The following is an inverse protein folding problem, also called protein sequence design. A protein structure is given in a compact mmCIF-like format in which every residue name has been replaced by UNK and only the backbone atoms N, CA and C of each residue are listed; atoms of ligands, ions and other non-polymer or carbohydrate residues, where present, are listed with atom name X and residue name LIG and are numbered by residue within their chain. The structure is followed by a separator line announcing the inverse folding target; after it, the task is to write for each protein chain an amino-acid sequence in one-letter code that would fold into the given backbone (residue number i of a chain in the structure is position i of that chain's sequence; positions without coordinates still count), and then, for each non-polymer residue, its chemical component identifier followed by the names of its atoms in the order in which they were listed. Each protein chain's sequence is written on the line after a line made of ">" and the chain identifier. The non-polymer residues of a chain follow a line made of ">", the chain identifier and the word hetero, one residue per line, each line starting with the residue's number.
data_IF_848635192021
#
_entry.id   IF_848635192021
#
_cell.length_a   1.000
_cell.length_b   1.000
_cell.length_c   1.000
_cell.angle_alpha   90.00
_cell.angle_beta   90.00
_cell.angle_gamma   90.00
#
_symmetry.space_group_name_H-M   'P 1'
#
loop_
_entity.id
_entity.type
_entity.pdbx_description
1 polymer ?
#
# COMPACT_ATOMS: atom_id res chain seq x y z
N UNK A 1 -15.54 -13.29 -1.30
CA UNK A 1 -14.30 -12.87 -1.36
C UNK A 1 -13.54 -12.13 -1.93
N UNK A 2 -13.69 -11.61 -3.04
CA UNK A 2 -13.38 -10.75 -4.18
C UNK A 2 -14.01 -9.75 -3.55
N UNK A 3 -15.53 -9.17 -3.15
CA UNK A 3 -15.56 -7.97 -2.99
C UNK A 3 -15.18 -7.36 -1.59
N UNK A 4 -14.81 -8.48 -0.46
CA UNK A 4 -13.67 -8.05 0.69
C UNK A 4 -12.84 -7.27 0.31
N UNK A 5 -11.90 -7.97 -0.68
CA UNK A 5 -10.42 -7.78 -0.98
C UNK A 5 -10.34 -6.43 -1.88
N UNK A 6 -11.86 -6.22 -2.21
CA UNK A 6 -11.78 -4.85 -3.40
C UNK A 6 -12.71 -3.47 -2.65
N UNK A 7 -13.00 -4.49 -1.22
CA UNK A 7 -13.29 -2.82 -0.26
C UNK A 7 -12.07 -2.95 0.39
N UNK A 8 -11.42 -3.93 0.82
CA UNK A 8 -10.37 -3.41 1.90
C UNK A 8 -8.74 -2.87 0.81
N UNK A 9 -8.71 -2.76 -0.37
CA UNK A 9 -7.86 -2.48 -1.10
C UNK A 9 -8.06 -0.99 -1.56
N UNK A 10 -9.35 -0.32 -1.91
CA UNK A 10 -9.96 0.83 -2.09
C UNK A 10 -9.81 1.42 -0.51
N UNK A 11 -10.03 0.74 0.48
CA UNK A 11 -9.64 1.44 1.89
C UNK A 11 -8.26 1.94 2.37
N UNK A 12 -7.42 0.93 1.81
CA UNK A 12 -5.62 1.22 1.79
C UNK A 12 -5.73 1.88 0.84
N UNK A 13 -6.01 2.44 -0.16
CA UNK A 13 -5.46 3.23 -1.41
C UNK A 13 -6.17 4.58 -0.64
N UNK A 14 -7.24 4.82 -0.25
CA UNK A 14 -7.41 6.31 0.85
C UNK A 14 -6.65 6.43 1.52
N UNK A 15 -6.30 5.25 2.57
CA UNK A 15 -5.43 5.70 3.78
C UNK A 15 -3.94 6.51 3.23
N UNK A 16 -3.51 5.57 2.36
CA UNK A 16 -2.32 5.78 1.31
C UNK A 16 -1.89 6.69 1.18
N UNK A 17 -2.73 6.72 0.42
CA UNK A 17 -3.11 8.86 -0.53
C UNK A 17 -3.17 9.78 0.82
N UNK A 18 -4.01 9.58 1.74
CA UNK A 18 -3.88 10.86 2.66
C UNK A 18 -2.53 11.02 3.27
N UNK A 19 -2.04 10.09 4.04
CA UNK A 19 -0.79 9.54 4.95
C UNK A 19 0.48 10.43 3.49
N UNK A 20 0.04 9.97 2.34
CA UNK A 20 1.30 10.95 1.57
C UNK A 20 1.13 11.96 1.21
N UNK A 21 -0.27 12.35 1.16
CA UNK A 21 -0.14 14.14 0.53
C UNK A 21 -0.84 14.83 1.37
N UNK A 22 -1.02 14.57 2.78
CA UNK A 22 -1.32 14.79 4.09
C UNK A 22 0.19 15.28 4.78
N UNK A 23 0.94 14.29 4.69
CA UNK A 23 2.67 14.45 5.15
C UNK A 23 3.04 15.56 4.29
N UNK A 24 3.19 15.24 2.88
CA UNK A 24 3.59 16.58 1.85
C UNK A 24 3.20 17.87 2.29
N UNK A 25 2.07 17.94 2.91
CA UNK A 25 1.49 19.80 3.47
C UNK A 25 2.14 20.02 4.93
N UNK A 26 2.42 18.85 5.97
CA UNK A 26 2.37 19.27 7.21
C UNK A 26 3.34 18.75 7.90
N UNK A 27 4.32 17.44 7.18
CA UNK A 27 5.40 17.32 7.64
C UNK A 27 5.34 15.57 8.32
N UNK A 28 5.69 14.23 8.84
CA UNK A 28 6.03 13.05 8.68
C UNK A 28 5.31 13.60 10.37
N UNK A 29 4.28 13.40 10.84
CA UNK A 29 3.42 13.50 12.11
C UNK A 29 3.11 11.94 12.19
N UNK A 30 3.27 11.78 13.63
CA UNK A 30 2.79 10.64 14.43
C UNK A 30 1.61 10.05 13.95
N UNK A 31 0.78 11.27 13.56
CA UNK A 31 -0.89 10.76 12.56
C UNK A 31 -0.89 10.25 11.92
N UNK A 32 -0.09 10.91 10.35
CA UNK A 32 0.51 10.09 9.27
C UNK A 32 0.70 8.30 9.56
N UNK A 33 1.39 8.52 10.60
CA UNK A 33 2.12 7.32 11.09
C UNK A 33 1.06 6.03 11.12
N UNK A 34 -0.06 6.63 11.93
CA UNK A 34 -1.26 5.76 12.35
C UNK A 34 -1.92 5.52 10.97
N UNK A 35 -2.19 6.71 10.24
CA UNK A 35 -2.93 6.28 9.14
C UNK A 35 -2.04 5.07 7.60
N UNK A 36 -0.84 5.67 7.76
CA UNK A 36 -0.04 4.27 6.63
C UNK A 36 -0.35 3.33 7.62
N UNK A 37 0.04 2.90 8.89
CA UNK A 37 -0.17 1.86 9.39
C UNK A 37 -1.50 1.14 9.00
N UNK A 38 -2.37 1.67 9.26
CA UNK A 38 -3.72 1.56 9.21
C UNK A 38 -3.95 1.30 7.60
N UNK A 39 -3.84 1.89 6.69
CA UNK A 39 -3.47 1.41 5.48
C UNK A 39 -2.38 -0.27 5.19
N UNK A 40 -1.60 -0.13 5.71
CA UNK A 40 -0.93 -1.16 5.62
C UNK A 40 -1.46 -2.47 5.91
N UNK A 41 -2.47 -2.34 7.22
CA UNK A 41 -3.31 -3.35 7.55
C UNK A 41 -4.40 -3.50 6.57
N UNK A 42 -5.23 -3.32 6.08
CA UNK A 42 -6.62 -2.88 4.72
C UNK A 42 -5.80 -3.59 3.40
N UNK A 43 -4.15 -3.04 3.19
CA UNK A 43 -3.36 -3.88 2.26
C UNK A 43 -3.05 -5.26 2.46
N UNK A 44 -2.63 -5.16 3.60
CA UNK A 44 -2.88 -7.02 3.81
C UNK A 44 -3.74 -7.98 3.58
N UNK A 45 -4.93 -7.11 4.72
CA UNK A 45 -5.67 -8.01 4.59
C UNK A 45 -6.60 -8.30 3.10
N UNK A 46 -6.49 -6.74 2.50
CA UNK A 46 -6.75 -7.05 0.70
C UNK A 46 -6.27 -8.05 0.04
N UNK A 47 -4.82 -8.40 0.41
CA UNK A 47 -3.99 -9.17 -0.48
C UNK A 47 -3.99 -10.86 -0.39
N UNK A 48 -4.18 -10.42 1.53
CA UNK A 48 -4.63 -11.98 1.83
C UNK A 48 -6.03 -12.59 1.17
N UNK A 49 -7.55 -11.89 1.30
CA UNK A 49 -8.46 -12.35 0.44
C UNK A 49 -7.90 -12.78 -1.07
N UNK A 50 -7.30 -11.86 -1.73
CA UNK A 50 -6.84 -12.20 -3.24
C UNK A 50 -6.23 -13.36 -3.05
N UNK A 51 -5.76 -13.00 -2.41
CA UNK A 51 -4.69 -15.16 -2.28
C UNK A 51 -5.30 -16.15 -1.87
N UNK A 52 -6.57 -16.17 -1.06
CA UNK A 52 -7.34 -17.00 -0.94
C UNK A 52 -8.25 -17.46 -1.68
N UNK A 53 -8.40 -16.38 -2.63
CA UNK A 53 -9.31 -16.81 -3.70
C UNK A 53 -8.83 -17.10 -4.68
N UNK A 54 -7.79 -16.79 -5.14
CA UNK A 54 -6.66 -17.32 -6.59
C UNK A 54 -6.68 -19.08 -6.15
N UNK A 55 -6.30 -18.94 -4.48
CA UNK A 55 -6.22 -20.33 -4.05
C UNK A 55 -7.32 -20.89 -4.49
N UNK A 56 -8.58 -20.98 -3.76
CA UNK A 56 -9.74 -21.33 -4.16
C UNK A 56 -10.12 -21.65 -5.32
N UNK A 57 -9.91 -20.77 -6.42
CA UNK A 57 -11.00 -20.12 -7.61
C UNK A 57 -10.27 -21.14 -8.87
N UNK A 58 -8.60 -21.49 -8.96
CA UNK A 58 -7.44 -21.36 -9.46
C UNK A 58 -6.77 -20.14 -9.87
N UNK A 59 -5.67 -19.91 -10.45
CA UNK A 59 -4.71 -19.39 -10.95
C UNK A 59 -4.77 -17.86 -10.92
N UNK A 60 -4.30 -16.46 -10.02
CA UNK A 60 -3.85 -15.25 -10.79
C UNK A 60 -2.60 -15.45 -11.60
N UNK A 61 -2.45 -14.74 -12.63
CA UNK A 61 -1.18 -14.73 -13.39
C UNK A 61 -0.13 -14.62 -11.72
N UNK A 62 1.11 -15.41 -11.71
CA UNK A 62 2.13 -15.83 -11.17
C UNK A 62 2.89 -13.94 -11.04
N UNK A 63 2.88 -13.20 -12.25
CA UNK A 63 3.27 -11.80 -12.36
C UNK A 63 2.49 -11.03 -11.46
N UNK A 64 1.28 -10.98 -11.31
CA UNK A 64 0.18 -10.42 -10.71
C UNK A 64 0.32 -10.14 -9.15
N UNK A 65 0.44 -11.91 -8.67
CA UNK A 65 0.84 -11.83 -7.47
C UNK A 65 2.26 -11.72 -6.77
N UNK A 66 2.98 -11.74 -7.87
CA UNK A 66 4.61 -11.17 -7.13
C UNK A 66 4.68 -9.57 -7.16
N UNK A 67 3.86 -8.87 -8.09
CA UNK A 67 3.79 -7.16 -8.20
C UNK A 67 3.16 -7.15 -6.74
N UNK A 68 1.98 -7.95 -6.37
CA UNK A 68 1.41 -7.29 -5.04
C UNK A 68 2.03 -7.20 -4.20
N UNK A 69 2.41 -8.66 -3.68
CA UNK A 69 4.02 -8.83 -2.80
C UNK A 69 4.63 -7.91 -2.62
N UNK A 70 5.73 -7.54 -3.70
CA UNK A 70 6.51 -6.78 -3.75
C UNK A 70 6.20 -5.43 -3.46
N UNK A 71 5.27 -4.79 -3.83
CA UNK A 71 4.41 -3.88 -3.40
C UNK A 71 3.81 -3.59 -2.13
N UNK A 72 3.11 -4.24 -1.31
CA UNK A 72 3.05 -4.50 0.05
C UNK A 72 4.47 -4.44 0.57
N UNK A 73 5.22 -5.70 0.41
CA UNK A 73 6.75 -5.10 1.28
C UNK A 73 7.31 -3.76 0.82
N UNK A 74 6.88 -3.13 -0.13
CA UNK A 74 7.51 -1.62 -0.69
C UNK A 74 6.76 -0.45 0.33
N UNK A 75 5.62 -1.30 0.51
CA UNK A 75 4.73 0.34 1.58
C UNK A 75 5.04 -0.51 3.60
N UNK A 76 5.07 -1.76 3.48
CA UNK A 76 5.69 -2.15 4.85
C UNK A 76 7.42 -1.40 5.21
N UNK A 77 8.05 -1.56 4.32
CA UNK A 77 9.75 -0.81 4.59
C UNK A 77 9.22 0.67 4.36
N UNK A 78 8.40 1.28 3.26
CA UNK A 78 8.12 3.01 3.62
C UNK A 78 6.95 3.04 5.43
N UNK A 79 6.98 2.36 5.87
CA UNK A 79 6.09 2.15 7.46
C UNK A 79 7.73 2.21 8.08
N UNK A 80 8.50 1.32 7.93
CA UNK A 80 9.17 1.07 8.87
C UNK A 80 10.41 2.25 8.79
N UNK A 81 10.51 2.60 7.61
CA UNK A 81 11.18 4.08 7.62
C UNK A 81 10.65 5.66 8.35
N UNK A 82 9.55 5.55 7.97
CA UNK A 82 8.60 6.38 8.79
C UNK A 82 8.47 5.94 10.23
N UNK A 83 8.54 4.84 10.83
CA UNK A 83 8.46 4.75 12.29
C UNK A 83 9.74 5.46 12.97
N UNK A 84 10.47 4.74 12.32
CA UNK A 84 12.44 5.12 12.90
C UNK A 84 12.42 6.79 12.67
N UNK A 85 12.18 7.28 11.43
CA UNK A 85 12.54 8.76 11.47
C UNK A 85 11.89 9.52 12.44
N UNK A 86 10.34 8.78 13.15
CA UNK A 86 9.90 9.40 13.93
C UNK A 86 10.30 9.27 14.60
N UNK A 87 10.78 8.27 15.60
CA UNK A 87 11.09 7.85 16.69
C UNK A 87 12.88 7.95 16.76
N UNK A 88 13.59 8.42 16.26
CA UNK A 88 14.38 9.13 16.06
C UNK A 88 14.88 10.80 16.40
N UNK A 89 13.37 11.46 16.08
CA UNK A 89 13.03 12.94 16.28
C UNK A 89 13.83 13.22 14.72
N UNK A 90 14.13 12.99 14.05
CA UNK A 90 14.76 13.76 12.77
C UNK A 90 13.78 13.42 11.42
N UNK A 91 12.85 13.38 11.82
CA UNK A 91 11.54 13.43 11.08
C UNK A 91 11.78 14.97 10.31
N UNK A 92 12.01 16.23 11.20
CA UNK A 92 12.30 16.89 9.79
C UNK A 92 13.48 17.17 8.95
N UNK A 93 14.72 16.88 9.66
CA UNK A 93 15.79 16.19 8.35
C UNK A 93 15.83 15.70 7.43
N UNK A 94 14.62 14.46 7.20
CA UNK A 94 14.56 13.61 6.42
C UNK A 94 13.33 13.80 5.77
N UNK A 95 12.55 14.45 5.91
CA UNK A 95 11.23 15.02 5.51
C UNK A 95 11.13 15.51 3.85
N UNK A 96 12.45 16.14 3.29
CA UNK A 96 12.52 15.85 2.12
C UNK A 96 12.44 14.53 1.37
N UNK A 97 13.79 13.84 1.44
CA UNK A 97 13.83 12.60 1.53
C UNK A 97 13.09 11.77 1.03
N UNK A 98 12.55 12.00 2.01
CA UNK A 98 11.22 10.87 2.85
C UNK A 98 10.16 11.09 1.98
N UNK A 99 9.68 12.61 1.55
CA UNK A 99 8.83 12.69 0.73
C UNK A 99 8.89 12.02 -1.13
N UNK A 100 10.55 12.17 -0.97
CA UNK A 100 10.59 11.47 -2.81
C UNK A 100 10.48 9.63 -2.55
N UNK A 101 10.93 9.76 -1.79
CA UNK A 101 10.76 7.89 -1.42
C UNK A 101 9.13 7.30 -1.59
N UNK A 102 8.74 8.11 -0.73
CA UNK A 102 7.19 8.04 -0.33
C UNK A 102 6.35 7.97 -1.68
N UNK A 103 6.79 8.89 -2.46
CA UNK A 103 6.21 9.17 -3.94
C UNK A 103 6.59 8.00 -4.71
N UNK A 104 7.52 7.61 -4.72
CA UNK A 104 8.26 6.54 -5.43
C UNK A 104 7.26 5.49 -5.55
N UNK A 105 7.62 4.88 -4.09
CA UNK A 105 7.05 3.78 -3.38
C UNK A 105 5.18 3.35 -3.58
N UNK A 106 4.31 4.49 -3.50
CA UNK A 106 3.23 4.87 -3.47
C UNK A 106 2.93 4.64 -4.82
N UNK A 107 3.88 5.16 -6.16
CA UNK A 107 3.44 5.17 -7.31
C UNK A 107 3.60 3.10 -7.71
N UNK A 108 4.59 3.21 -7.54
CA UNK A 108 5.01 1.42 -7.76
C UNK A 108 3.51 0.54 -7.13
N UNK A 109 3.17 1.58 -5.97
CA UNK A 109 2.19 0.85 -5.67
C UNK A 109 0.83 0.88 -6.14
N UNK A 110 0.35 2.03 -6.63
CA UNK A 110 -0.40 2.67 -7.79
C UNK A 110 -0.45 1.42 -9.11
N UNK A 111 0.57 1.35 -9.57
CA UNK A 111 0.88 0.68 -10.63
C UNK A 111 0.44 -1.03 -10.26
N UNK A 112 0.77 -1.55 -9.21
CA UNK A 112 0.57 -2.58 -8.54
C UNK A 112 -0.72 -2.74 -8.65
N UNK A 113 -1.87 -2.18 -7.80
CA UNK A 113 -3.14 -1.89 -7.83
C UNK A 113 -3.86 -1.91 -8.75
N UNK A 114 -3.52 -0.99 -9.77
CA UNK A 114 -4.05 -0.73 -11.64
C UNK A 114 -3.85 -2.21 -12.31
N UNK A 115 -3.32 -2.49 -12.15
CA UNK A 115 -2.65 -4.17 -12.39
C UNK A 115 -3.86 -5.46 -12.17
N UNK A 116 -3.70 -5.51 -10.73
CA UNK A 116 -4.57 -6.09 -9.97
C UNK A 116 -5.77 -5.96 -10.37
N UNK A 117 -6.54 -4.62 -10.61
CA UNK A 117 -8.00 -4.00 -10.99
C UNK A 117 -8.07 -4.70 -12.17
N UNK A 118 -6.95 -4.77 -13.34
CA UNK A 118 -7.09 -5.14 -14.78
C UNK A 118 -7.37 -6.55 -15.27
N UNK A 119 -6.39 -7.05 -14.24
CA UNK A 119 -6.05 -8.72 -13.94
C UNK A 119 -7.56 -9.40 -13.18
N UNK A 120 -8.70 -8.31 -12.53
CA UNK A 120 -9.51 -8.83 -12.26
C UNK A 120 -10.33 -9.07 -13.37
N UNK A 121 -10.55 -7.49 -14.02
CA UNK A 121 -11.77 -7.23 -14.95
C UNK A 121 -11.97 -8.34 -16.10
N UNK A 122 -10.67 -8.25 -16.54
CA UNK A 122 -10.33 -9.50 -17.92
C UNK A 122 -11.00 -10.88 -17.16
N UNK A 123 -11.20 -11.40 -16.20
CA UNK A 123 -11.64 -12.59 -16.02
C UNK A 123 -13.28 -12.96 -15.45
N UNK A 124 -13.89 -11.65 -15.19
CA UNK A 124 -15.07 -11.63 -15.36
C UNK A 124 -16.00 -11.70 -16.28
N UNK A 125 -14.92 -10.82 -17.90
CA UNK A 125 -15.51 -11.41 -18.94
C UNK A 125 -15.16 -12.07 -20.15
#
# INVERSE_FOLDING_TARGET
>A
MLLKAVMFMNLALIFYSYAVFSGRKEGLHRKHLLVFGIGLFFDYLGTRQMNLFAIAYGKAPEWHNLTGILSLAGMAFHFLLALIATLLQKADAVNRTFHRVSLTIYSLWLVAFASGAISGMMRIS
#
